data_IF_327861896101
#
_entry.id   IF_327861896101
#
_cell.length_a   1.000
_cell.length_b   1.000
_cell.length_c   1.000
_cell.angle_alpha   90.00
_cell.angle_beta   90.00
_cell.angle_gamma   90.00
#
_symmetry.space_group_name_H-M   'P 1'
#
loop_
_entity.id
_entity.type
_entity.pdbx_description
1 polymer ?
#
# COMPACT_ATOMS: atom_id res chain seq x y z
N UNK A 1 -7.50 -10.39 -0.09
CA UNK A 1 -7.57 -11.57 0.76
C UNK A 1 -6.76 -12.02 -0.40
N UNK A 2 -7.55 -12.23 -1.99
CA UNK A 2 -6.62 -13.04 -2.58
C UNK A 2 -5.59 -12.71 -3.10
N UNK A 3 -4.82 -11.32 -3.21
CA UNK A 3 -3.76 -10.69 -3.24
C UNK A 3 -2.71 -11.15 -2.29
N UNK A 4 -2.95 -11.03 -0.82
CA UNK A 4 -2.32 -11.42 -0.06
C UNK A 4 -1.66 -13.23 -0.16
N UNK A 5 -2.82 -13.78 -0.31
CA UNK A 5 -2.65 -15.56 -0.38
C UNK A 5 -1.49 -15.55 -1.70
N UNK A 6 -1.31 -14.79 -2.52
CA UNK A 6 -0.27 -14.70 -3.74
C UNK A 6 1.03 -14.58 -3.37
N UNK A 7 0.91 -13.41 -2.76
CA UNK A 7 2.58 -12.59 -2.31
C UNK A 7 2.85 -14.03 -0.83
N UNK A 8 2.02 -14.39 -0.25
CA UNK A 8 2.60 -15.49 0.76
C UNK A 8 3.22 -16.90 0.29
N UNK A 9 2.14 -17.39 -1.08
CA UNK A 9 2.68 -18.22 -1.88
C UNK A 9 4.29 -18.08 -2.58
N UNK A 10 4.47 -16.69 -3.16
CA UNK A 10 5.41 -16.03 -3.75
C UNK A 10 6.91 -16.18 -3.02
N UNK A 11 6.48 -15.86 -1.56
CA UNK A 11 7.60 -15.45 -0.56
C UNK A 11 7.64 -14.11 -0.45
N UNK A 12 6.31 -13.48 -0.85
CA UNK A 12 6.62 -12.00 -0.92
C UNK A 12 5.95 -11.52 0.64
N UNK A 13 6.64 -10.80 0.74
CA UNK A 13 6.25 -9.95 2.35
C UNK A 13 5.18 -8.55 1.81
N UNK A 14 4.22 -9.08 2.64
CA UNK A 14 2.91 -8.32 2.12
C UNK A 14 3.10 -7.45 3.23
N UNK A 15 2.31 -5.82 3.20
CA UNK A 15 2.44 -5.40 3.88
C UNK A 15 0.55 -4.84 3.71
N UNK A 16 -0.12 -5.25 4.86
CA UNK A 16 -1.74 -5.47 4.45
C UNK A 16 -2.41 -3.82 5.32
N UNK A 17 -3.26 -3.06 4.19
CA UNK A 17 -4.01 -2.17 5.36
C UNK A 17 -5.55 -2.31 5.35
N UNK A 18 -6.16 -2.20 6.86
CA UNK A 18 -7.26 -2.02 6.78
C UNK A 18 -8.02 -0.98 8.18
N UNK A 19 -9.24 -0.85 8.37
CA UNK A 19 -10.02 0.13 9.15
C UNK A 19 -10.08 -0.87 10.59
N UNK A 20 -10.03 -2.07 10.68
CA UNK A 20 -10.62 -3.41 11.50
C UNK A 20 -9.33 -4.26 11.99
N UNK A 21 -9.15 -3.89 13.26
CA UNK A 21 -8.24 -4.85 13.92
C UNK A 21 -8.66 -6.32 13.98
N UNK A 22 -10.18 -6.88 13.74
CA UNK A 22 -10.35 -7.85 13.73
C UNK A 22 -9.65 -8.59 12.14
N UNK A 23 -10.15 -7.56 11.45
CA UNK A 23 -9.51 -8.01 9.72
C UNK A 23 -8.10 -8.31 10.19
N UNK A 24 -7.19 -7.50 10.37
CA UNK A 24 -5.87 -7.29 10.54
C UNK A 24 -5.35 -8.52 11.11
N UNK A 25 -5.90 -8.94 11.88
CA UNK A 25 -5.81 -10.13 13.02
C UNK A 25 -5.84 -11.32 12.30
N UNK A 26 -7.31 -11.56 11.54
CA UNK A 26 -7.36 -12.94 10.20
C UNK A 26 -5.88 -12.45 9.49
N UNK A 27 -5.90 -11.58 8.80
CA UNK A 27 -4.59 -11.29 8.24
C UNK A 27 -3.23 -11.96 8.39
N UNK A 28 -2.88 -11.63 9.73
CA UNK A 28 -1.82 -11.94 10.20
C UNK A 28 -1.77 -13.69 10.28
N UNK A 29 -2.87 -14.36 10.57
CA UNK A 29 -3.23 -15.55 10.98
C UNK A 29 -3.12 -16.53 9.50
N UNK A 30 -3.01 -15.63 8.61
CA UNK A 30 -2.93 -16.95 7.05
C UNK A 30 -1.19 -16.87 6.86
N UNK A 31 -0.45 -16.15 7.85
CA UNK A 31 0.97 -16.21 7.44
C UNK A 31 1.51 -16.95 8.44
N UNK A 32 3.08 -16.71 8.32
CA UNK A 32 3.73 -16.94 10.21
C UNK A 32 3.71 -16.27 10.31
N UNK A 33 4.44 -15.74 11.93
CA UNK A 33 4.66 -14.65 12.63
C UNK A 33 6.05 -14.03 11.93
N UNK A 34 5.71 -12.58 11.73
CA UNK A 34 6.40 -11.66 11.04
C UNK A 34 6.72 -11.81 9.16
N UNK A 35 5.52 -13.07 9.00
CA UNK A 35 5.44 -13.05 7.30
C UNK A 35 4.38 -11.80 7.11
N UNK A 36 3.27 -11.44 7.39
CA UNK A 36 2.73 -10.72 7.06
C UNK A 36 2.68 -9.09 8.13
N UNK A 37 2.82 -8.04 7.50
CA UNK A 37 2.80 -6.82 8.32
C UNK A 37 1.55 -6.19 8.38
N UNK A 38 0.77 -5.50 9.04
CA UNK A 38 -0.89 -4.92 9.15
C UNK A 38 -0.74 -3.26 9.34
N UNK A 39 -1.23 -3.11 8.96
CA UNK A 39 -1.52 -1.46 9.14
C UNK A 39 -3.24 -1.09 9.47
N UNK A 40 -3.52 -0.32 10.39
CA UNK A 40 -4.88 0.44 11.00
C UNK A 40 -4.50 1.78 10.31
N UNK A 41 -5.49 2.01 9.59
CA UNK A 41 -5.28 3.08 8.78
C UNK A 41 -6.55 4.13 9.49
N UNK A 42 -7.29 4.22 10.61
CA UNK A 42 -7.90 4.85 11.24
C UNK A 42 -6.72 5.29 12.48
N UNK A 43 -6.07 4.26 12.88
CA UNK A 43 -5.09 4.75 14.08
C UNK A 43 -4.00 5.68 13.72
N UNK A 44 -3.79 5.11 12.38
CA UNK A 44 -2.36 5.19 11.63
C UNK A 44 -2.92 6.24 10.10
N UNK A 45 -3.63 7.70 10.31
CA UNK A 45 -4.00 7.99 9.28
C UNK A 45 -3.05 8.50 8.00
N UNK A 46 -1.63 8.70 8.75
CA UNK A 46 -0.50 8.75 7.35
C UNK A 46 0.37 7.56 7.49
N UNK A 47 -0.36 6.38 7.30
CA UNK A 47 0.10 5.22 6.92
C UNK A 47 1.34 4.70 6.05
N UNK A 48 1.66 5.82 5.25
CA UNK A 48 2.47 5.80 4.18
C UNK A 48 3.99 6.06 5.25
N UNK A 49 4.08 6.60 6.38
CA UNK A 49 5.00 6.43 7.50
C UNK A 49 5.38 5.60 7.82
N UNK A 50 4.08 4.53 8.21
CA UNK A 50 4.41 3.31 9.04
C UNK A 50 4.54 2.63 7.86
N UNK A 51 4.22 2.24 6.71
CA UNK A 51 5.14 1.62 5.56
C UNK A 51 6.96 1.91 5.25
N UNK A 52 7.15 3.36 5.65
CA UNK A 52 8.42 3.46 5.73
C UNK A 52 8.99 3.13 6.79
N UNK A 53 8.33 3.21 7.92
CA UNK A 53 8.73 2.61 9.21
C UNK A 53 9.13 1.07 9.09
N UNK A 54 7.77 0.03 8.81
CA UNK A 54 8.57 -1.31 8.81
C UNK A 54 9.31 -1.65 7.24
N UNK A 55 9.61 -0.60 6.44
CA UNK A 55 10.65 -0.96 5.53
C UNK A 55 11.70 -0.13 6.25
N UNK A 56 12.35 0.33 6.70
CA UNK A 56 13.49 0.66 7.27
C UNK A 56 13.65 2.14 6.16
N UNK A 57 12.56 2.75 5.59
CA UNK A 57 13.03 3.62 4.90
C UNK A 57 13.05 3.81 3.42
N UNK A 58 12.89 2.87 3.19
CA UNK A 58 13.04 1.70 1.83
C UNK A 58 12.05 2.17 0.81
N UNK A 59 10.74 1.61 1.24
CA UNK A 59 9.34 1.73 0.54
C UNK A 59 9.12 0.45 -0.35
N UNK A 60 7.98 -0.08 -0.45
CA UNK A 60 7.20 -1.10 -1.07
C UNK A 60 7.54 -1.03 -2.26
N UNK A 61 8.17 -2.21 -3.13
CA UNK A 61 8.52 -2.08 -4.37
C UNK A 61 7.35 -2.32 -5.40
N UNK A 62 5.96 -2.75 -5.16
CA UNK A 62 4.86 -3.11 -5.49
C UNK A 62 3.36 -2.41 -4.74
N UNK A 63 2.50 -1.60 -4.98
CA UNK A 63 1.49 -1.02 -4.54
C UNK A 63 -0.32 -1.94 -4.94
N UNK A 64 -1.41 -1.97 -4.74
CA UNK A 64 -2.11 -2.75 -5.29
C UNK A 64 -3.05 -1.50 -4.54
N UNK A 65 -3.54 -0.71 -5.52
CA UNK A 65 -4.43 0.46 -5.12
C UNK A 65 -5.76 0.07 -5.60
N UNK A 66 -6.68 0.19 -4.62
CA UNK A 66 -8.13 -0.15 -4.36
C UNK A 66 -9.33 0.69 -4.07
N UNK A 67 -8.33 1.55 -3.93
CA UNK A 67 -9.66 3.28 -3.20
C UNK A 67 -9.08 4.38 -3.86
N UNK A 68 -8.02 4.12 -4.65
CA UNK A 68 -8.72 5.56 -5.65
C UNK A 68 -7.79 6.66 -5.69
N UNK A 69 -8.02 7.96 -5.82
CA UNK A 69 -7.79 8.76 -5.93
C UNK A 69 -7.03 9.90 -4.70
N UNK A 70 -7.82 9.24 -2.94
CA UNK A 70 -8.11 10.20 -2.21
C UNK A 70 -6.64 9.32 -1.31
N UNK A 71 -5.93 8.04 -1.83
CA UNK A 71 -4.67 7.48 -1.25
C UNK A 71 -3.60 7.39 -2.12
N UNK A 72 -3.79 7.44 -3.56
CA UNK A 72 -2.95 7.41 -4.25
C UNK A 72 -1.34 8.05 -4.18
N UNK A 73 -1.76 9.50 -3.66
CA UNK A 73 -0.55 9.96 -3.08
C UNK A 73 0.51 9.51 -1.93
N UNK A 74 -0.01 8.99 -0.64
CA UNK A 74 0.35 8.02 0.02
C UNK A 74 0.90 6.93 -0.55
N UNK A 75 0.31 6.05 -1.51
CA UNK A 75 0.51 5.07 -2.19
C UNK A 75 1.94 4.99 -2.81
N UNK A 76 2.19 6.80 -3.32
CA UNK A 76 3.36 6.76 -4.04
C UNK A 76 4.47 6.73 -3.20
N UNK A 77 4.18 7.83 -1.70
CA UNK A 77 5.02 8.08 -1.17
C UNK A 77 5.84 6.79 -0.06
N UNK A 78 4.73 5.91 -0.09
CA UNK A 78 4.77 4.29 0.46
C UNK A 78 5.79 3.45 -0.38
N UNK A 79 5.88 3.78 -1.30
CA UNK A 79 6.66 3.23 -2.84
C UNK A 79 8.54 3.65 -2.47
N UNK A 80 8.92 2.51 -2.97
CA UNK A 80 10.50 2.33 -3.33
C UNK A 80 10.79 3.03 -4.52
N UNK A 81 11.90 3.75 -5.00
CA UNK A 81 12.30 3.96 -5.97
C UNK A 81 12.27 3.02 -6.71
N UNK A 82 12.02 3.28 -8.27
CA UNK A 82 11.56 2.47 -9.44
C UNK A 82 10.23 1.43 -8.75
N UNK A 83 9.39 1.37 -7.89
CA UNK A 83 8.38 0.93 -7.39
C UNK A 83 6.98 1.12 -8.08
N UNK A 84 6.25 0.28 -8.28
CA UNK A 84 5.04 0.08 -9.18
C UNK A 84 3.48 0.18 -8.79
N UNK A 85 2.79 1.02 -9.08
CA UNK A 85 1.16 1.06 -8.37
C UNK A 85 0.53 0.34 -9.53
N UNK A 86 -0.44 -0.88 -8.94
CA UNK A 86 -1.17 -0.94 -10.10
C UNK A 86 -2.53 -0.58 -9.13
N UNK A 87 -3.36 -0.15 -10.50
CA UNK A 87 -5.32 0.14 -9.40
C UNK A 87 -5.93 -0.93 -10.36
N UNK A 88 -6.62 -1.85 -9.18
CA UNK A 88 -7.31 -2.63 -9.53
C UNK A 88 -8.75 -2.15 -9.46
N UNK A 89 -9.10 -0.82 -8.80
CA UNK A 89 -10.58 -0.49 -8.84
C UNK A 89 -10.15 1.15 -7.83
N UNK A 90 -11.56 1.71 -8.09
CA UNK A 90 -11.98 3.13 -7.49
C UNK A 90 -12.85 2.64 -6.73
N UNK A 91 -13.19 2.17 -4.98
CA UNK A 91 -14.00 1.64 -4.43
C UNK A 91 -14.40 3.14 -3.62
N UNK A 92 -13.33 4.60 -3.82
CA UNK A 92 -13.46 5.46 -3.56
C UNK A 92 -14.23 6.75 -4.36
N UNK A 93 -14.50 6.13 -6.12
CA UNK A 93 -15.08 7.24 -6.59
C UNK A 93 -13.81 7.52 -7.63
N UNK A 94 -13.73 8.64 -9.01
CA UNK A 94 -12.96 8.98 -9.36
C UNK A 94 -13.09 10.12 -9.46
N UNK A 95 -12.49 11.34 -8.77
CA UNK A 95 -11.87 12.37 -8.47
C UNK A 95 -10.72 12.85 -8.82
N UNK A 96 -10.48 13.46 -10.65
CA UNK A 96 -9.69 13.96 -11.08
C UNK A 96 -8.70 15.31 -10.41
N UNK A 97 -9.77 16.36 -9.43
CA UNK A 97 -8.93 17.22 -8.81
C UNK A 97 -8.14 16.79 -7.52
N UNK A 98 -7.73 15.52 -7.18
CA UNK A 98 -7.16 14.64 -6.22
C UNK A 98 -5.16 14.73 -7.07
N UNK A 99 -5.17 14.68 -8.44
CA UNK A 99 -3.90 14.31 -9.16
C UNK A 99 -2.67 15.31 -8.87
N UNK A 100 -3.38 16.65 -8.83
CA UNK A 100 -2.00 17.81 -8.91
C UNK A 100 -0.62 17.36 -7.98
N UNK A 101 -1.11 17.43 -7.05
CA UNK A 101 0.16 16.64 -6.42
C UNK A 101 1.18 15.73 -6.28
N UNK A 102 0.57 14.66 -7.23
CA UNK A 102 1.06 13.50 -7.37
C UNK A 102 2.40 13.23 -8.34
N UNK A 103 2.59 14.00 -9.28
CA UNK A 103 3.23 14.42 -10.45
C UNK A 103 4.69 14.06 -9.54
N UNK A 104 5.19 15.65 -8.87
CA UNK A 104 6.28 15.35 -8.41
C UNK A 104 7.01 14.23 -7.34
N UNK A 105 6.09 13.52 -6.45
CA UNK A 105 6.73 12.71 -6.09
C UNK A 105 6.33 11.39 -6.87
N UNK A 106 5.95 11.19 -8.40
CA UNK A 106 6.06 10.49 -9.15
C UNK A 106 7.29 9.97 -9.84
N UNK A 107 7.66 11.59 -10.14
CA UNK A 107 9.35 11.75 -10.88
C UNK A 107 10.48 11.39 -10.38
N UNK A 108 9.93 12.11 -8.99
CA UNK A 108 11.71 11.77 -8.08
C UNK A 108 11.39 9.80 -7.60
N UNK A 109 10.78 9.31 -7.61
CA UNK A 109 10.68 8.21 -7.45
C UNK A 109 10.71 7.28 -8.56
N UNK A 110 10.72 7.67 -10.11
CA UNK A 110 10.85 6.93 -11.31
C UNK A 110 9.52 6.11 -11.04
N UNK A 111 8.83 5.86 -10.63
CA UNK A 111 7.55 5.17 -10.06
C UNK A 111 6.48 5.22 -11.38
N UNK A 112 5.67 3.80 -11.69
CA UNK A 112 5.11 3.77 -13.24
C UNK A 112 3.82 3.95 -11.83
N UNK A 113 2.42 3.60 -12.64
CA UNK A 113 1.25 3.59 -12.53
C UNK A 113 0.74 2.84 -14.06
N UNK A 114 0.22 1.63 -13.25
CA UNK A 114 -0.03 0.76 -14.51
C UNK A 114 -1.95 0.20 -14.30
#
# INVERSE_FOLDING_TARGET
MFGLLICLAAGIHPIITSSSDEKLDRVRALGKPGEVDTINYRIHPDWENEVLRLTNGRGVDFVIETVGPRTISQSITSLARRGSITVVGFLGGFDVKSFPHTITPLLTKTAAIR
#
